data_IF_318014893432
#
_entry.id   IF_318014893432
#
_cell.length_a   1.000
_cell.length_b   1.000
_cell.length_c   1.000
_cell.angle_alpha   90.00
_cell.angle_beta   90.00
_cell.angle_gamma   90.00
#
_symmetry.space_group_name_H-M   'P 1'
#
loop_
_entity.id
_entity.type
_entity.pdbx_description
1 polymer ?
#
# COMPACT_ATOMS: atom_id res chain seq x y z
N UNK A 1 10.14 -13.03 -10.08
CA UNK A 1 10.39 -11.34 -9.08
C UNK A 1 9.36 -11.54 -9.00
N UNK A 2 9.67 -10.92 -7.21
CA UNK A 2 8.88 -10.94 -6.24
C UNK A 2 8.14 -9.47 -5.68
N UNK A 3 7.26 -8.85 -5.61
CA UNK A 3 6.73 -7.46 -6.11
C UNK A 3 7.31 -6.38 -5.20
N UNK A 4 7.66 -5.46 -5.97
CA UNK A 4 8.26 -4.33 -4.66
C UNK A 4 7.18 -3.17 -5.70
N UNK A 5 6.60 -2.80 -4.19
CA UNK A 5 6.33 -1.14 -3.84
C UNK A 5 6.69 -0.39 -3.44
N UNK A 6 6.49 1.03 -4.73
CA UNK A 6 7.12 2.44 -4.82
C UNK A 6 6.25 3.44 -4.49
N UNK A 7 6.30 3.97 -3.01
CA UNK A 7 5.70 4.88 -2.57
C UNK A 7 6.25 6.05 -3.05
N UNK A 8 5.90 6.98 -4.13
CA UNK A 8 6.06 8.14 -4.72
C UNK A 8 6.74 9.07 -3.43
N UNK A 9 7.50 10.12 -4.52
CA UNK A 9 8.19 11.22 -3.52
C UNK A 9 6.76 12.16 -3.06
N UNK A 10 6.12 12.63 -3.59
CA UNK A 10 4.97 12.98 -3.32
C UNK A 10 3.49 12.49 -2.13
N UNK A 11 4.22 11.47 -2.09
CA UNK A 11 3.36 10.72 -1.13
C UNK A 11 2.00 10.13 -1.91
N UNK A 12 1.15 10.62 -3.11
CA UNK A 12 0.30 10.49 -3.75
C UNK A 12 -0.02 9.25 -4.21
N UNK A 13 1.08 8.03 -4.99
CA UNK A 13 0.68 7.21 -5.39
C UNK A 13 1.93 6.23 -4.63
N UNK A 14 1.29 4.75 -5.18
CA UNK A 14 1.84 3.48 -4.85
C UNK A 14 2.40 2.77 -6.48
N UNK A 15 3.08 2.47 -6.56
CA UNK A 15 3.17 1.82 -7.47
C UNK A 15 4.23 0.51 -7.10
N UNK A 16 3.82 -0.19 -8.57
CA UNK A 16 4.86 -2.06 -9.03
C UNK A 16 5.58 -1.59 -9.68
N UNK A 17 6.73 -2.72 -9.78
CA UNK A 17 8.08 -2.51 -10.92
C UNK A 17 7.40 -3.68 -11.76
N UNK A 18 6.66 -4.86 -11.51
CA UNK A 18 6.25 -5.64 -11.98
C UNK A 18 5.52 -5.97 -13.32
N UNK A 19 4.04 -4.77 -12.92
CA UNK A 19 2.92 -5.23 -14.05
C UNK A 19 2.69 -3.70 -14.60
N UNK A 20 3.69 -2.96 -14.11
CA UNK A 20 3.49 -1.44 -14.16
C UNK A 20 2.29 -0.64 -13.59
N UNK A 21 1.41 -1.06 -12.93
CA UNK A 21 0.27 -1.51 -12.26
C UNK A 21 0.67 0.24 -10.87
N UNK A 22 0.15 1.67 -11.17
CA UNK A 22 -0.09 2.13 -10.08
C UNK A 22 -1.28 2.88 -9.58
N UNK A 23 -1.23 2.66 -7.58
CA UNK A 23 -2.87 3.26 -7.15
C UNK A 23 -2.54 4.86 -7.23
N UNK A 24 -3.22 5.72 -7.81
CA UNK A 24 -2.98 7.27 -7.08
C UNK A 24 -4.23 7.92 -7.33
N UNK A 25 -4.84 8.74 -6.69
CA UNK A 25 -5.72 9.89 -6.73
C UNK A 25 -6.01 10.38 -7.57
N UNK A 26 -7.21 10.73 -8.52
CA UNK A 26 -7.53 12.11 -9.56
C UNK A 26 -8.63 12.63 -9.69
N UNK A 27 -8.60 14.27 -9.41
CA UNK A 27 -9.52 15.05 -8.97
C UNK A 27 -10.88 14.94 -10.88
N UNK A 28 -11.84 14.76 -10.61
CA UNK A 28 -12.71 14.64 -11.34
C UNK A 28 -13.77 15.61 -11.09
N UNK A 29 -13.77 16.78 -11.83
CA UNK A 29 -14.87 17.48 -12.25
C UNK A 29 -15.73 17.07 -13.61
N UNK A 30 -16.96 17.05 -13.38
CA UNK A 30 -17.63 16.55 -14.14
C UNK A 30 -18.13 17.98 -14.52
N UNK A 31 -18.90 18.71 -15.59
CA UNK A 31 -19.37 19.72 -15.74
C UNK A 31 -20.92 20.18 -15.07
N UNK A 32 -21.36 18.88 -15.53
CA UNK A 32 -22.87 18.53 -14.60
C UNK A 32 -22.85 18.14 -13.00
N UNK A 33 -21.48 17.95 -12.28
CA UNK A 33 -21.75 17.44 -11.02
C UNK A 33 -21.00 18.72 -10.32
N UNK A 34 -22.13 19.28 -8.79
CA UNK A 34 -21.95 20.38 -8.08
C UNK A 34 -20.56 20.22 -7.38
N UNK A 35 -19.94 18.99 -7.10
CA UNK A 35 -19.24 18.67 -5.98
C UNK A 35 -17.97 18.12 -6.83
N UNK A 36 -16.76 18.86 -6.66
CA UNK A 36 -15.79 17.57 -7.06
C UNK A 36 -15.37 16.74 -5.83
N UNK A 37 -15.59 15.59 -6.76
CA UNK A 37 -15.35 14.53 -6.48
C UNK A 37 -13.54 13.90 -6.77
N UNK A 38 -12.87 13.04 -5.98
CA UNK A 38 -11.52 12.45 -5.78
C UNK A 38 -11.49 11.00 -6.21
N UNK A 39 -11.64 10.35 -7.23
CA UNK A 39 -11.63 8.90 -7.69
C UNK A 39 -9.89 8.31 -7.26
N UNK A 40 -10.00 7.36 -6.60
CA UNK A 40 -8.81 6.46 -6.25
C UNK A 40 -8.64 5.51 -7.06
N UNK A 41 -7.74 5.97 -8.29
CA UNK A 41 -7.70 4.92 -9.75
C UNK A 41 -6.23 4.12 -9.44
N UNK A 42 -6.56 2.62 -10.51
CA UNK A 42 -5.38 1.76 -10.21
C UNK A 42 -5.22 2.61 -11.55
N UNK A 43 -3.89 2.90 -12.03
CA UNK A 43 -3.28 3.06 -13.16
C UNK A 43 -2.90 1.45 -13.95
N UNK A 44 -3.71 0.67 -14.87
CA UNK A 44 -2.74 -0.01 -15.15
C UNK A 44 -2.71 0.00 -16.92
N UNK A 45 -2.38 -1.05 -17.86
CA UNK A 45 -3.03 -0.75 -19.08
C UNK A 45 -4.81 -0.52 -19.68
N UNK A 46 -5.53 -0.27 -18.78
CA UNK A 46 -7.04 0.32 -18.38
C UNK A 46 -6.75 0.74 -17.24
N UNK A 47 -7.62 2.36 -17.03
CA UNK A 47 -7.90 2.82 -15.90
C UNK A 47 -9.20 2.46 -15.19
N UNK A 48 -8.54 1.92 -14.07
CA UNK A 48 -10.04 1.25 -13.05
C UNK A 48 -10.21 2.57 -12.15
N UNK A 49 -11.53 2.61 -11.82
CA UNK A 49 -11.81 3.45 -10.19
C UNK A 49 -12.18 1.92 -9.23
N UNK A 50 -11.24 2.43 -8.01
CA UNK A 50 -11.23 1.82 -6.72
C UNK A 50 -12.45 2.51 -5.80
N UNK A 51 -12.49 3.68 -6.29
CA UNK A 51 -13.53 4.49 -5.26
C UNK A 51 -13.61 5.95 -5.33
N UNK A 52 -14.48 6.17 -4.95
CA UNK A 52 -14.68 7.83 -4.92
C UNK A 52 -14.98 8.33 -3.72
N UNK A 53 -14.10 9.00 -3.47
CA UNK A 53 -13.89 10.17 -2.13
C UNK A 53 -14.22 11.78 -1.93
N UNK A 54 -14.64 12.31 -1.00
CA UNK A 54 -14.87 13.40 -0.85
C UNK A 54 -13.37 14.37 -0.79
N UNK A 55 -12.50 13.88 -0.18
CA UNK A 55 -11.58 14.46 -0.31
C UNK A 55 -9.78 13.47 -0.29
N UNK A 56 -9.02 14.71 -1.03
CA UNK A 56 -7.76 13.80 -1.34
C UNK A 56 -6.90 13.33 -0.12
N UNK A 57 -7.08 14.07 1.00
CA UNK A 57 -6.55 13.31 1.72
C UNK A 57 -6.87 12.07 2.78
N UNK A 58 -8.50 12.06 2.40
CA UNK A 58 -8.83 10.24 2.53
C UNK A 58 -8.59 9.28 1.15
N UNK A 59 -8.12 9.83 0.30
CA UNK A 59 -7.64 9.03 -0.73
C UNK A 59 -6.13 8.76 0.13
N UNK A 60 -5.40 10.06 0.78
CA UNK A 60 -3.80 9.36 0.77
C UNK A 60 -3.72 8.28 2.12
N UNK A 61 -4.89 8.75 3.07
CA UNK A 61 -5.34 7.56 4.22
C UNK A 61 -5.04 6.06 3.92
N UNK A 62 -6.43 6.24 2.49
CA UNK A 62 -6.39 4.47 1.99
C UNK A 62 -5.03 4.13 1.50
N UNK A 63 -4.30 4.93 0.86
CA UNK A 63 -2.79 4.48 0.37
C UNK A 63 -2.12 4.01 1.35
N UNK A 64 -2.40 4.82 2.12
CA UNK A 64 -1.06 4.63 3.55
C UNK A 64 -1.54 3.66 4.35
N UNK A 65 -2.65 3.24 4.28
CA UNK A 65 -3.80 1.82 5.15
C UNK A 65 -3.33 0.58 3.90
N UNK A 66 -3.00 0.61 2.58
CA UNK A 66 -2.94 -0.33 2.13
C UNK A 66 -1.08 -0.52 1.92
N UNK A 67 -0.32 0.35 1.83
CA UNK A 67 0.95 0.38 1.63
C UNK A 67 1.34 -0.38 3.28
N UNK A 68 0.67 0.14 4.42
CA UNK A 68 0.94 -0.26 6.01
C UNK A 68 0.23 -2.25 5.48
N UNK A 69 -0.33 -2.53 5.12
CA UNK A 69 -0.88 -4.03 4.82
C UNK A 69 0.00 -4.49 4.34
N UNK A 70 0.64 -4.46 2.62
CA UNK A 70 1.51 -4.63 2.15
C UNK A 70 2.83 -4.69 2.84
N UNK A 71 3.34 -3.38 4.00
CA UNK A 71 4.60 -3.50 4.25
C UNK A 71 4.44 -4.41 5.49
N UNK A 72 3.93 -5.19 5.66
CA UNK A 72 3.56 -6.13 7.08
C UNK A 72 4.25 -7.39 6.88
N UNK A 73 5.26 -7.65 7.71
CA UNK A 73 5.98 -9.13 7.90
C UNK A 73 4.59 -10.16 8.22
N UNK A 74 5.10 -11.21 7.60
CA UNK A 74 3.96 -12.53 7.84
C UNK A 74 5.59 -12.76 9.53
N UNK A 75 5.08 -12.72 10.37
CA UNK A 75 5.99 -12.44 11.49
C UNK A 75 5.40 -13.63 12.16
N UNK A 76 6.20 -14.46 12.84
CA UNK A 76 5.43 -15.75 14.18
C UNK A 76 6.49 -15.04 15.00
N UNK A 77 6.29 -15.13 16.46
CA UNK A 77 6.69 -14.48 17.75
C UNK A 77 7.17 -16.11 17.40
N UNK A 78 8.90 -16.33 18.11
CA UNK A 78 9.31 -17.52 18.69
C UNK A 78 9.04 -17.51 19.99
N UNK A 79 9.18 -18.94 20.57
CA UNK A 79 9.31 -18.73 21.97
C UNK A 79 10.75 -19.20 22.70
N UNK A 80 10.35 -18.69 23.99
CA UNK A 80 11.53 -19.29 24.58
C UNK A 80 11.74 -20.33 25.91
N UNK A 81 11.01 -21.49 25.18
CA UNK A 81 10.92 -22.69 25.67
C UNK A 81 10.71 -22.99 27.00
N UNK A 82 10.14 -21.88 27.96
CA UNK A 82 9.82 -22.05 29.36
C UNK A 82 9.21 -23.36 30.26
N UNK A 83 9.00 -23.89 29.21
CA UNK A 83 7.61 -25.37 29.59
C UNK A 83 8.35 -26.45 29.68
N UNK A 84 8.63 -27.33 30.85
CA UNK A 84 9.07 -28.79 30.23
C UNK A 84 9.24 -29.38 29.34
N UNK A 85 9.97 -30.04 28.46
CA UNK A 85 9.50 -30.22 27.15
C UNK A 85 9.39 -29.39 25.58
N UNK A 86 9.62 -28.25 26.00
CA UNK A 86 9.37 -27.29 25.25
C UNK A 86 10.88 -26.90 24.62
N UNK A 87 11.09 -26.57 23.05
CA UNK A 87 11.79 -26.02 22.47
C UNK A 87 12.07 -24.73 22.41
N UNK A 88 12.77 -23.65 22.34
CA UNK A 88 13.08 -22.61 21.93
C UNK A 88 13.07 -22.70 20.75
N UNK A 89 11.78 -21.90 20.18
CA UNK A 89 11.74 -21.68 18.73
C UNK A 89 12.00 -20.02 18.33
N UNK A 90 13.09 -19.62 17.69
CA UNK A 90 13.64 -18.30 17.15
C UNK A 90 12.45 -17.39 16.15
N UNK A 91 12.35 -16.08 16.70
CA UNK A 91 11.21 -15.44 15.62
C UNK A 91 11.60 -15.67 14.55
N UNK A 92 10.54 -15.93 13.38
CA UNK A 92 11.02 -16.34 12.28
C UNK A 92 10.08 -14.93 11.24
N UNK A 93 10.40 -14.61 10.09
CA UNK A 93 10.29 -13.90 9.15
C UNK A 93 10.14 -14.24 7.89
N UNK A 94 8.80 -14.93 7.85
CA UNK A 94 8.25 -15.62 6.58
C UNK A 94 8.27 -14.84 4.97
N UNK A 95 8.16 -13.60 5.16
CA UNK A 95 7.90 -12.42 4.18
C UNK A 95 8.56 -10.82 4.05
N UNK A 96 9.57 -10.77 3.96
CA UNK A 96 9.99 -9.47 3.57
C UNK A 96 9.36 -8.74 3.12
N UNK A 97 8.74 -7.19 3.87
CA UNK A 97 7.90 -6.47 3.30
C UNK A 97 8.96 -5.66 2.20
N UNK A 98 8.01 -5.35 0.61
CA UNK A 98 9.15 -5.12 -0.48
C UNK A 98 8.35 -3.53 -0.54
N UNK A 99 8.60 -2.90 0.10
CA UNK A 99 8.20 -1.42 0.10
C UNK A 99 9.25 -0.55 0.25
N UNK A 100 9.39 0.32 -0.75
CA UNK A 100 10.35 1.51 -0.82
C UNK A 100 9.87 2.72 -1.01
N UNK A 101 10.17 3.62 0.06
CA UNK A 101 10.01 5.13 0.30
C UNK A 101 10.79 6.10 -0.61
N UNK A 102 9.85 6.81 -1.19
CA UNK A 102 11.27 7.77 -2.56
C UNK A 102 11.68 9.16 -1.13
N UNK A 103 12.78 9.12 -1.15
CA UNK A 103 12.87 9.99 -0.19
C UNK A 103 12.15 11.47 -0.39
N UNK A 104 12.30 12.38 0.72
CA UNK A 104 11.26 13.70 0.36
C UNK A 104 12.32 14.66 -0.17
N UNK A 105 11.98 15.65 -0.79
CA UNK A 105 13.10 16.54 -1.10
C UNK A 105 13.51 17.77 -0.05
#
# INVERSE_FOLDING_TARGET
MSEVYIRSQDKEGLYTIKESCGIRYKEFTNAGMKENRIMLNMDATSMYTLGIYESKERCIEIIDEIQSVCGRYLYAPGNTGLLIGSEATPPMAAVIPRLYQMPEK
#
